data_IF_683191843238
#
_entry.id   IF_683191843238
#
_cell.length_a   1.000
_cell.length_b   1.000
_cell.length_c   1.000
_cell.angle_alpha   90.00
_cell.angle_beta   90.00
_cell.angle_gamma   90.00
#
_symmetry.space_group_name_H-M   'P 1'
#
loop_
_entity.id
_entity.type
_entity.pdbx_description
1 polymer ?
#
# COMPACT_ATOMS: atom_id res chain seq x y z
N UNK A 1 13.51 16.57 12.39
CA UNK A 1 12.48 16.89 12.99
C UNK A 1 12.10 15.33 12.92
N UNK A 2 11.51 15.25 14.28
CA UNK A 2 10.80 13.79 14.70
C UNK A 2 9.59 13.55 13.87
N UNK A 3 10.09 11.92 12.84
CA UNK A 3 9.20 11.71 11.52
C UNK A 3 7.66 11.62 12.13
N UNK A 4 7.00 12.50 11.49
CA UNK A 4 5.63 12.44 12.14
C UNK A 4 4.67 11.14 12.30
N UNK A 5 3.95 10.85 13.11
CA UNK A 5 3.26 9.85 13.08
C UNK A 5 2.12 9.63 13.01
N UNK A 6 1.84 9.23 11.88
CA UNK A 6 0.08 9.05 10.92
C UNK A 6 -0.83 8.68 12.12
N UNK A 7 -0.85 8.06 13.13
CA UNK A 7 -1.75 8.08 14.26
C UNK A 7 -2.49 9.05 14.90
N UNK A 8 -0.85 9.60 15.58
CA UNK A 8 -1.11 11.02 16.56
C UNK A 8 -2.03 12.24 15.24
N UNK A 9 -1.49 12.25 14.53
CA UNK A 9 -2.41 13.37 12.93
C UNK A 9 -4.06 12.90 12.76
N UNK A 10 -3.95 11.53 12.79
CA UNK A 10 -5.46 10.89 12.22
C UNK A 10 -6.22 11.54 13.54
N UNK A 11 -5.96 10.97 14.91
CA UNK A 11 -6.15 11.36 15.94
C UNK A 11 -6.68 12.38 16.80
N UNK A 12 -5.44 13.81 16.47
CA UNK A 12 -5.31 15.38 16.94
C UNK A 12 -6.43 16.33 15.79
N UNK A 13 -6.51 15.88 14.70
CA UNK A 13 -7.40 16.49 13.78
C UNK A 13 -8.74 15.82 13.68
N UNK A 14 -9.62 17.23 13.33
CA UNK A 14 -10.70 16.81 13.56
C UNK A 14 -11.01 17.22 11.65
N UNK A 15 -12.08 15.83 11.18
CA UNK A 15 -11.84 15.75 10.08
C UNK A 15 -13.53 15.06 9.75
N UNK A 16 -14.07 15.64 8.68
CA UNK A 16 -15.40 14.97 7.80
C UNK A 16 -15.58 14.07 7.27
N UNK A 17 -13.84 13.94 6.36
CA UNK A 17 -13.80 12.98 5.33
C UNK A 17 -12.49 12.36 5.48
N UNK A 18 -11.89 11.41 5.23
CA UNK A 18 -10.75 10.46 5.42
C UNK A 18 -10.59 9.33 4.10
N UNK A 19 -10.23 10.31 3.35
CA UNK A 19 -9.77 9.34 1.94
C UNK A 19 -8.18 8.32 2.02
N UNK A 20 -8.58 7.06 1.79
CA UNK A 20 -7.25 6.07 1.62
C UNK A 20 -7.36 6.04 0.76
N UNK A 21 -5.65 5.92 0.32
CA UNK A 21 -5.46 4.99 -0.94
C UNK A 21 -4.49 3.58 -0.34
N UNK A 22 -4.99 2.74 -0.45
CA UNK A 22 -4.08 1.54 -0.40
C UNK A 22 -2.91 1.04 -0.82
N UNK A 23 -2.01 0.83 -0.08
CA UNK A 23 -0.36 0.83 -0.10
C UNK A 23 0.18 1.56 -1.03
N UNK A 24 -0.18 3.18 -1.00
CA UNK A 24 0.13 4.38 -1.30
C UNK A 24 1.88 4.98 -0.95
N UNK A 25 3.15 4.92 -1.73
CA UNK A 25 4.08 4.82 -1.10
C UNK A 25 3.87 6.96 -0.88
N UNK A 26 4.61 7.47 -0.25
CA UNK A 26 4.88 8.88 -0.25
C UNK A 26 5.55 9.66 -1.41
N UNK A 27 6.60 8.83 -1.90
CA UNK A 27 7.62 9.18 -2.56
C UNK A 27 7.22 9.21 -3.91
N UNK A 28 5.97 8.05 -4.55
CA UNK A 28 5.17 7.99 -5.58
C UNK A 28 4.26 9.37 -5.54
N UNK A 29 3.22 9.31 -4.55
CA UNK A 29 2.20 9.98 -4.42
C UNK A 29 2.78 11.51 -4.68
N UNK A 30 3.94 12.07 -4.06
CA UNK A 30 4.11 13.45 -3.85
C UNK A 30 4.64 14.22 -5.56
N UNK A 31 4.94 12.60 -6.13
CA UNK A 31 5.68 13.36 -7.11
C UNK A 31 4.24 13.53 -8.56
N UNK A 32 3.51 12.70 -8.00
CA UNK A 32 2.43 12.54 -9.11
C UNK A 32 1.33 13.97 -8.78
N UNK A 33 1.02 14.10 -7.24
CA UNK A 33 0.56 14.92 -7.00
C UNK A 33 0.21 16.05 -7.37
N UNK A 34 -0.53 17.28 -7.96
CA UNK A 34 -0.65 18.14 -8.74
C UNK A 34 -1.51 19.31 -8.12
N UNK A 35 -2.04 18.67 -6.93
CA UNK A 35 -2.60 20.23 -6.54
C UNK A 35 -2.33 21.20 -5.55
N UNK A 36 -2.33 22.23 -4.82
CA UNK A 36 -1.99 23.39 -4.10
C UNK A 36 -1.95 22.71 -2.84
N UNK A 37 -2.23 22.08 -2.30
CA UNK A 37 -1.84 21.68 -0.80
C UNK A 37 -0.59 20.68 -0.71
N UNK A 38 -0.46 21.16 1.11
CA UNK A 38 1.17 20.56 0.80
C UNK A 38 1.27 19.12 1.18
N UNK A 39 1.94 18.01 0.54
CA UNK A 39 1.93 16.83 0.79
C UNK A 39 3.00 16.20 1.90
N UNK A 40 2.81 16.04 3.65
CA UNK A 40 3.24 15.51 4.30
C UNK A 40 3.74 13.99 4.30
N UNK A 41 5.00 14.02 4.44
CA UNK A 41 5.68 12.52 4.96
C UNK A 41 5.44 12.42 6.15
N UNK A 42 4.48 11.12 6.60
CA UNK A 42 4.36 10.93 8.02
C UNK A 42 4.63 9.25 7.76
N UNK A 43 5.06 8.72 9.14
CA UNK A 43 5.26 7.34 9.25
C UNK A 43 3.64 6.70 9.92
N UNK A 44 3.40 5.84 8.94
CA UNK A 44 2.50 4.78 8.97
C UNK A 44 2.75 3.85 10.28
N UNK A 45 1.43 3.52 10.71
CA UNK A 45 2.12 2.38 11.99
C UNK A 45 2.25 1.50 12.17
N UNK A 46 1.64 0.81 11.10
CA UNK A 46 1.63 -0.49 10.26
C UNK A 46 2.52 -0.96 8.63
N UNK A 47 2.37 -1.71 8.30
CA UNK A 47 3.14 -1.85 6.83
C UNK A 47 2.04 -2.90 6.12
N UNK A 48 1.20 -2.97 6.66
CA UNK A 48 -0.10 -4.04 6.27
C UNK A 48 -1.46 -3.38 6.82
N UNK A 49 -2.58 -3.33 5.67
CA UNK A 49 -3.86 -2.93 5.95
C UNK A 49 -4.66 -3.54 7.60
N UNK A 50 -4.29 -5.10 7.87
CA UNK A 50 -5.00 -4.91 8.89
C UNK A 50 -4.34 -4.70 10.61
N UNK A 51 -3.40 -4.90 10.18
CA UNK A 51 -2.61 -3.99 11.51
C UNK A 51 -2.59 -2.69 11.63
N UNK A 52 -2.69 -2.14 10.29
CA UNK A 52 -3.00 -0.49 10.65
C UNK A 52 -4.41 -0.28 10.75
N UNK A 53 -5.39 -0.97 10.61
CA UNK A 53 -6.68 -0.64 11.33
C UNK A 53 -6.72 -0.90 12.86
N UNK A 54 -6.08 -2.38 12.78
CA UNK A 54 -5.85 -2.36 14.47
C UNK A 54 -5.51 -1.07 15.06
N UNK A 55 -4.17 -0.42 14.91
CA UNK A 55 -3.49 0.46 15.20
C UNK A 55 -3.56 1.57 15.37
N UNK A 56 -4.58 1.75 14.48
CA UNK A 56 -5.46 3.52 14.02
C UNK A 56 -6.47 3.58 15.19
N UNK A 57 -7.14 2.13 14.73
CA UNK A 57 -8.72 2.43 15.41
C UNK A 57 -8.52 1.75 16.58
N UNK A 58 -7.78 0.70 16.96
CA UNK A 58 -7.71 0.04 18.11
C UNK A 58 -9.37 -0.50 18.40
N UNK A 59 -9.73 -0.07 19.67
CA UNK A 59 -11.14 -0.50 19.86
C UNK A 59 -12.27 0.45 20.13
N UNK A 60 -11.79 1.44 19.24
CA UNK A 60 -12.55 2.70 19.38
C UNK A 60 -13.78 2.66 18.45
N UNK A 61 -14.83 2.95 18.96
CA UNK A 61 -15.87 3.08 17.67
C UNK A 61 -15.99 4.36 17.15
N UNK A 62 -16.30 4.86 15.93
CA UNK A 62 -16.17 5.81 15.03
C UNK A 62 -17.66 5.60 14.56
N UNK A 63 -18.31 7.14 14.40
CA UNK A 63 -19.96 7.62 13.89
C UNK A 63 -19.07 7.44 12.59
N UNK A 64 -19.01 6.75 11.81
CA UNK A 64 -18.65 6.93 10.01
C UNK A 64 -19.46 5.85 9.03
N UNK A 65 -19.35 6.78 7.82
CA UNK A 65 -19.93 5.50 6.53
C UNK A 65 -18.29 5.53 5.99
N UNK A 66 -18.15 3.62 6.02
CA UNK A 66 -17.02 3.42 5.18
C UNK A 66 -17.15 2.69 4.00
N UNK A 67 -17.40 3.43 3.27
CA UNK A 67 -16.99 3.02 1.28
C UNK A 67 -15.89 2.05 1.48
N UNK A 68 -16.07 1.02 1.51
CA UNK A 68 -15.02 -0.08 1.16
C UNK A 68 -14.77 -0.36 -0.59
N UNK A 69 -13.73 -0.31 -1.06
CA UNK A 69 -13.01 -1.06 -2.13
C UNK A 69 -12.46 -2.32 -1.66
N UNK A 70 -12.10 -2.78 -0.29
CA UNK A 70 -11.23 -3.75 -0.21
C UNK A 70 -12.17 -4.66 0.89
N UNK A 71 -12.02 -6.12 0.55
CA UNK A 71 -12.86 -6.93 1.45
C UNK A 71 -12.35 -6.45 2.91
N UNK A 72 -10.88 -6.57 3.09
CA UNK A 72 -10.90 -6.50 4.56
C UNK A 72 -11.37 -5.48 5.21
N UNK A 73 -12.22 -4.74 5.01
CA UNK A 73 -12.93 -3.73 5.40
C UNK A 73 -14.63 -4.01 5.25
N UNK A 74 -15.25 -5.27 5.93
CA UNK A 74 -16.44 -5.51 5.28
C UNK A 74 -17.94 -5.56 6.41
N UNK A 75 -18.97 -5.95 5.78
CA UNK A 75 -19.77 -5.95 6.87
C UNK A 75 -20.84 -7.41 7.09
N UNK A 76 -19.86 -8.07 6.39
CA UNK A 76 -20.38 -9.87 5.99
C UNK A 76 -19.81 -10.60 7.13
N UNK A 77 -18.83 -10.48 7.52
CA UNK A 77 -17.67 -11.41 8.56
C UNK A 77 -16.79 -10.45 9.31
N UNK A 78 -16.16 -11.26 10.27
CA UNK A 78 -14.97 -11.00 11.41
C UNK A 78 -13.93 -11.54 10.34
N UNK A 79 -12.84 -10.75 10.33
CA UNK A 79 -11.65 -11.37 9.44
C UNK A 79 -10.52 -12.33 10.15
N UNK A 80 -10.03 -13.23 9.79
CA UNK A 80 -9.02 -14.01 10.95
C UNK A 80 -7.55 -14.36 9.92
N UNK A 81 -6.58 -13.55 9.99
CA UNK A 81 -5.61 -13.48 8.96
C UNK A 81 -4.02 -12.99 10.33
N UNK A 82 -3.16 -14.15 9.69
CA UNK A 82 -2.45 -13.86 10.60
C UNK A 82 -1.88 -13.24 12.11
N UNK A 83 -3.31 -13.88 12.36
CA UNK A 83 -3.55 -13.46 14.11
C UNK A 83 -3.98 -12.26 14.65
N UNK A 84 -4.75 -11.82 13.47
CA UNK A 84 -5.52 -10.52 13.80
C UNK A 84 -6.29 -10.75 13.46
N UNK A 85 -7.49 -10.51 14.46
CA UNK A 85 -9.08 -10.44 14.06
C UNK A 85 -9.41 -9.79 14.63
N UNK A 86 -10.24 -8.64 12.92
CA UNK A 86 -10.63 -7.55 12.75
C UNK A 86 -12.54 -7.75 12.59
N UNK A 87 -13.04 -6.94 12.87
CA UNK A 87 -14.78 -6.54 12.61
C UNK A 87 -14.95 -5.36 12.29
N UNK A 88 -15.03 -4.85 11.36
CA UNK A 88 -15.55 -3.43 10.89
C UNK A 88 -16.93 -3.14 11.37
N UNK A 89 -17.48 -3.92 11.64
CA UNK A 89 -19.09 -3.64 12.48
C UNK A 89 -18.67 -3.15 13.59
N UNK A 90 -18.00 -3.40 14.03
CA UNK A 90 -17.21 -3.26 15.61
C UNK A 90 -16.69 -1.79 15.83
N UNK A 91 -16.51 -1.12 14.89
CA UNK A 91 -15.66 -0.05 14.90
C UNK A 91 -16.16 1.34 14.26
N UNK A 92 -17.39 0.89 13.27
CA UNK A 92 -17.96 1.65 12.42
C UNK A 92 -19.28 1.81 12.21
N UNK A 93 -20.25 2.90 12.18
CA UNK A 93 -21.38 2.91 11.95
C UNK A 93 -21.89 2.20 11.01
N UNK A 94 -21.59 1.92 9.68
CA UNK A 94 -21.55 1.73 8.27
C UNK A 94 -21.07 1.18 7.47
N UNK A 95 -20.67 -0.04 6.97
CA UNK A 95 -19.84 -0.34 5.88
C UNK A 95 -20.57 -0.82 4.16
N UNK A 96 -20.36 -0.09 3.52
CA UNK A 96 -20.85 0.09 2.07
C UNK A 96 -19.61 -1.06 1.80
N UNK A 97 -19.86 -1.65 1.29
CA UNK A 97 -19.06 -2.51 0.33
C UNK A 97 -19.48 -3.07 -0.95
N UNK A 98 -18.71 -1.82 -1.77
CA UNK A 98 -18.05 -1.79 -2.35
C UNK A 98 -17.40 -2.72 -3.69
N UNK A 99 -16.61 -3.34 -2.94
CA UNK A 99 -15.70 -4.88 -3.25
C UNK A 99 -16.78 -6.06 -3.75
N UNK A 100 -17.78 -5.86 -2.94
CA UNK A 100 -19.05 -6.71 -3.08
C UNK A 100 -19.80 -6.39 -4.16
N UNK A 101 -19.91 -5.60 -4.69
CA UNK A 101 -21.01 -4.84 -5.57
C UNK A 101 -20.51 -3.50 -6.80
N UNK A 102 -19.46 -3.59 -6.78
CA UNK A 102 -18.47 -3.00 -7.95
C UNK A 102 -17.32 -3.65 -8.42
N UNK A 103 -17.23 -4.60 -7.95
CA UNK A 103 -15.97 -5.49 -8.28
C UNK A 103 -16.00 -5.78 -10.01
N UNK A 104 -15.02 -5.72 -10.24
CA UNK A 104 -14.47 -5.61 -12.13
C UNK A 104 -13.89 -7.08 -12.14
N UNK A 105 -14.40 -8.07 -12.38
CA UNK A 105 -13.52 -9.14 -12.98
C UNK A 105 -12.75 -9.03 -13.90
N UNK A 106 -12.86 -8.17 -15.06
CA UNK A 106 -11.45 -7.67 -15.74
C UNK A 106 -10.34 -7.67 -15.08
N UNK A 107 -10.96 -6.52 -14.59
CA UNK A 107 -9.36 -6.31 -13.45
C UNK A 107 -9.16 -6.52 -11.95
N UNK A 108 -10.06 -7.45 -11.77
CA UNK A 108 -9.75 -8.03 -10.42
C UNK A 108 -9.27 -7.30 -9.08
N UNK A 109 -10.69 -6.29 -9.67
CA UNK A 109 -10.45 -5.13 -8.56
C UNK A 109 -11.62 -4.50 -8.66
N UNK A 110 -12.06 -3.29 -7.68
CA UNK A 110 -13.26 -2.48 -8.11
C UNK A 110 -12.35 -0.80 -8.55
N UNK A 111 -12.53 -0.55 -9.49
CA UNK A 111 -12.01 0.36 -9.94
C UNK A 111 -12.54 1.82 -9.37
N UNK A 112 -11.55 2.91 -9.70
CA UNK A 112 -11.63 4.06 -9.14
C UNK A 112 -12.99 4.83 -9.17
N UNK A 113 -13.38 4.63 -10.69
CA UNK A 113 -14.39 5.55 -10.58
C UNK A 113 -15.92 4.94 -10.38
N UNK A 114 -15.70 3.84 -9.66
CA UNK A 114 -17.03 2.92 -9.16
C UNK A 114 -17.01 3.29 -7.44
N UNK A 115 -15.94 3.47 -6.94
CA UNK A 115 -15.88 4.48 -5.73
C UNK A 115 -16.20 5.50 -5.47
N UNK A 116 -15.61 6.58 -6.59
CA UNK A 116 -16.69 8.19 -7.04
C UNK A 116 -17.31 8.27 -6.96
N UNK A 117 -18.03 7.26 -7.91
CA UNK A 117 -19.99 7.25 -8.34
C UNK A 117 -20.42 6.70 -7.15
N UNK A 118 -20.20 5.50 -6.25
CA UNK A 118 -21.19 5.21 -5.21
C UNK A 118 -20.81 6.95 -4.09
N UNK A 119 -19.82 6.94 -4.06
CA UNK A 119 -19.65 8.26 -3.21
C UNK A 119 -20.53 9.39 -3.17
N UNK A 120 -20.58 9.73 -4.51
CA UNK A 120 -21.28 11.12 -5.02
C UNK A 120 -22.79 10.70 -5.30
N UNK A 121 -23.26 9.81 -5.18
CA UNK A 121 -24.30 9.32 -5.60
C UNK A 121 -25.12 8.79 -3.84
N UNK A 122 -24.23 8.52 -3.14
CA UNK A 122 -24.67 8.27 -1.87
C UNK A 122 -25.05 9.24 -0.92
N UNK A 123 -24.43 10.46 -1.25
CA UNK A 123 -24.07 11.68 -0.71
C UNK A 123 -25.20 12.38 -1.40
N UNK A 124 -25.87 12.54 -2.65
CA UNK A 124 -26.75 13.32 -2.90
C UNK A 124 -28.03 12.52 -2.83
N UNK A 125 -28.34 11.17 -2.59
CA UNK A 125 -29.03 10.23 -2.03
C UNK A 125 -29.84 10.71 -0.68
N UNK A 126 -28.96 10.72 0.20
CA UNK A 126 -28.74 11.25 1.54
C UNK A 126 -29.55 12.66 1.84
N UNK A 127 -28.92 13.53 0.76
CA UNK A 127 -29.25 14.46 1.07
C UNK A 127 -30.48 15.30 0.84
N UNK A 128 -31.18 13.89 -0.02
CA UNK A 128 -32.45 14.40 -0.97
C UNK A 128 -33.56 13.52 -0.24
N UNK A 129 -33.37 12.81 0.76
CA UNK A 129 -34.19 11.73 1.18
C UNK A 129 -34.05 12.51 3.05
N UNK A 130 -33.68 13.74 3.29
CA UNK A 130 -33.56 14.35 4.54
C UNK A 130 -32.98 13.48 5.73
N UNK A 131 -32.41 12.03 5.33
CA UNK A 131 -31.91 11.07 6.39
C UNK A 131 -30.51 11.85 6.91
N UNK A 132 -30.56 11.85 8.46
CA UNK A 132 -29.35 11.87 9.83
C UNK A 132 -28.19 11.43 8.47
N UNK A 133 -27.06 12.21 8.08
CA UNK A 133 -25.90 11.69 7.13
C UNK A 133 -24.90 12.00 8.21
N UNK A 134 -24.17 10.69 8.69
CA UNK A 134 -23.30 10.43 9.18
C UNK A 134 -21.79 11.20 9.51
N UNK A 135 -21.53 11.76 10.16
CA UNK A 135 -20.33 13.15 10.53
C UNK A 135 -19.40 12.87 10.00
N UNK A 136 -18.83 11.69 9.90
CA UNK A 136 -17.66 11.32 8.80
C UNK A 136 -17.84 10.30 8.01
N UNK A 137 -17.18 10.58 6.59
CA UNK A 137 -17.05 9.75 5.98
C UNK A 137 -15.05 8.82 5.91
N UNK A 138 -15.66 7.58 5.47
CA UNK A 138 -14.16 7.09 5.05
C UNK A 138 -14.20 6.39 3.84
N UNK A 139 -13.20 6.75 2.78
CA UNK A 139 -13.70 6.70 1.27
C UNK A 139 -12.02 5.56 1.24
N UNK A 140 -12.26 4.34 0.91
CA UNK A 140 -11.13 3.75 1.10
C UNK A 140 -11.08 3.10 -0.17
N UNK A 141 -10.07 3.20 -1.45
CA UNK A 141 -9.85 3.05 -2.46
C UNK A 141 -8.51 1.69 -2.27
N UNK A 142 -8.80 0.71 -3.42
CA UNK A 142 -7.74 -0.10 -3.23
C UNK A 142 -6.77 0.53 -3.90
N UNK A 143 -6.85 1.00 -4.70
CA UNK A 143 -5.65 1.30 -5.43
C UNK A 143 -4.88 2.76 -4.48
N UNK A 144 -3.38 2.47 -5.02
CA UNK A 144 -2.81 2.14 -5.89
C UNK A 144 -1.90 0.68 -5.67
N UNK A 145 -2.70 -0.67 -4.63
CA UNK A 145 -2.63 -1.79 -4.64
C UNK A 145 -2.89 -2.15 -5.54
N UNK A 146 -2.21 -3.42 -6.15
CA UNK A 146 -2.91 -4.59 -7.05
C UNK A 146 -3.55 -5.07 -6.94
N UNK A 147 -4.42 -5.70 -8.04
CA UNK A 147 -3.86 -5.71 -9.09
C UNK A 147 -4.06 -4.42 -9.60
N UNK A 148 -2.60 -3.89 -10.48
CA UNK A 148 -2.82 -2.23 -11.30
C UNK A 148 -3.89 -2.11 -12.22
N UNK A 149 -4.05 -0.89 -12.30
CA UNK A 149 -4.90 -0.48 -13.24
C UNK A 149 -4.33 0.16 -14.57
N UNK A 150 -2.96 -0.65 -15.03
CA UNK A 150 -2.35 -0.54 -16.25
C UNK A 150 -3.06 -1.17 -17.43
N UNK A 151 -2.89 -0.77 -18.50
CA UNK A 151 -3.53 -1.50 -19.65
C UNK A 151 -2.50 -2.66 -20.45
N UNK A 152 -0.97 -2.41 -19.77
CA UNK A 152 0.00 -3.29 -20.38
C UNK A 152 -0.43 -4.19 -19.27
N UNK A 153 0.30 -3.54 -17.49
CA UNK A 153 -0.19 -4.70 -16.78
C UNK A 153 -1.02 -5.75 -16.79
N UNK A 154 -2.49 -5.08 -16.70
CA UNK A 154 -3.78 -6.33 -17.10
C UNK A 154 -3.63 -6.85 -17.79
N UNK A 155 -3.18 -7.09 -19.44
CA UNK A 155 -2.46 -8.06 -20.61
C UNK A 155 -1.89 -9.17 -19.89
N UNK A 156 -0.96 -8.71 -18.90
CA UNK A 156 0.09 -9.84 -18.31
C UNK A 156 -0.85 -10.70 -17.47
N UNK A 157 -1.37 -10.49 -16.60
CA UNK A 157 -2.10 -10.97 -15.29
C UNK A 157 -3.57 -11.45 -16.38
N UNK A 158 -4.02 -10.79 -17.18
CA UNK A 158 -5.54 -11.45 -17.33
C UNK A 158 -5.95 -12.86 -17.63
N UNK A 159 -5.21 -13.72 -17.68
CA UNK A 159 -5.71 -15.52 -17.77
C UNK A 159 -5.67 -15.78 -16.19
N UNK A 160 -4.78 -15.30 -15.51
CA UNK A 160 -4.51 -15.34 -13.53
C UNK A 160 -5.49 -14.77 -13.00
N UNK A 161 -5.93 -13.12 -13.18
CA UNK A 161 -6.97 -12.42 -12.32
C UNK A 161 -8.49 -12.60 -12.57
N UNK A 162 -8.84 -13.34 -13.82
CA UNK A 162 -10.23 -13.68 -14.38
C UNK A 162 -10.64 -14.53 -13.26
N UNK A 163 -9.74 -15.58 -12.59
CA UNK A 163 -10.17 -16.72 -12.03
C UNK A 163 -10.04 -16.23 -10.22
N UNK A 164 -9.58 -14.59 -10.52
CA UNK A 164 -9.73 -14.60 -8.68
C UNK A 164 -11.41 -13.98 -8.76
N UNK A 165 -12.10 -14.21 -7.39
CA UNK A 165 -12.75 -13.68 -6.97
C UNK A 165 -12.68 -12.24 -5.29
N UNK A 166 -14.15 -12.11 -5.14
CA UNK A 166 -13.16 -11.50 -4.34
C UNK A 166 -13.06 -12.05 -2.55
N UNK A 167 -13.76 -13.26 -2.88
CA UNK A 167 -13.79 -14.34 -1.72
C UNK A 167 -12.18 -14.98 -1.76
N UNK A 168 -11.60 -14.56 -2.94
CA UNK A 168 -10.18 -15.31 -3.16
C UNK A 168 -9.00 -13.73 -2.16
N UNK A 169 -9.65 -13.10 -2.05
CA UNK A 169 -8.93 -12.22 -0.86
C UNK A 169 -9.42 -12.49 0.52
N UNK A 170 -10.30 -12.87 1.01
CA UNK A 170 -10.86 -12.76 2.19
C UNK A 170 -9.88 -14.09 3.23
N UNK A 171 -9.64 -15.09 2.16
CA UNK A 171 -8.86 -16.21 1.94
C UNK A 171 -7.18 -15.95 2.10
N UNK A 172 -6.66 -15.04 1.72
CA UNK A 172 -5.59 -14.56 1.59
C UNK A 172 -4.82 -15.51 0.14
N UNK A 173 -5.78 -16.35 -0.77
CA UNK A 173 -5.29 -16.95 -1.98
C UNK A 173 -5.03 -16.11 -2.95
N UNK A 174 -5.71 -15.09 -2.73
CA UNK A 174 -5.42 -13.86 -4.34
C UNK A 174 -3.93 -13.33 -4.05
N UNK A 175 -4.39 -12.99 -2.57
CA UNK A 175 -2.73 -11.86 -2.05
C UNK A 175 -1.85 -13.09 -2.33
N UNK A 176 -1.27 -14.49 -2.18
CA UNK A 176 -0.80 -15.63 -2.54
C UNK A 176 -0.24 -15.48 -4.07
N UNK A 177 -1.34 -15.47 -4.67
CA UNK A 177 -1.12 -15.79 -6.25
C UNK A 177 -0.73 -14.09 -6.73
N UNK A 178 -0.85 -13.28 -6.51
CA UNK A 178 -0.81 -11.89 -6.76
C UNK A 178 0.50 -11.68 -6.32
N UNK A 179 1.01 -11.93 -5.45
CA UNK A 179 2.45 -11.82 -5.33
C UNK A 179 3.15 -12.72 -5.89
N UNK A 180 3.36 -13.85 -6.41
CA UNK A 180 4.28 -14.66 -7.13
C UNK A 180 4.05 -14.25 -8.42
N UNK A 181 3.14 -13.69 -8.79
CA UNK A 181 2.98 -12.75 -10.31
C UNK A 181 3.63 -11.83 -10.56
N UNK A 182 3.53 -11.02 -9.45
CA UNK A 182 4.44 -9.56 -9.07
C UNK A 182 5.63 -9.67 -9.74
N UNK A 183 5.95 -10.95 -8.24
CA UNK A 183 7.50 -11.30 -8.08
C UNK A 183 8.38 -11.40 -9.78
N UNK A 184 7.93 -12.44 -10.62
CA UNK A 184 8.22 -13.14 -11.47
C UNK A 184 8.08 -11.56 -12.68
N UNK A 185 7.27 -10.76 -12.59
CA UNK A 185 7.48 -9.61 -13.58
C UNK A 185 8.65 -8.56 -12.99
N UNK A 186 8.69 -8.61 -12.05
CA UNK A 186 9.70 -7.84 -11.08
C UNK A 186 11.29 -8.48 -11.39
N UNK A 187 10.88 -9.71 -11.60
CA UNK A 187 12.76 -10.46 -12.10
C UNK A 187 12.94 -10.08 -13.34
N UNK A 188 11.36 -9.88 -14.10
CA UNK A 188 12.01 -9.69 -16.03
C UNK A 188 12.19 -8.22 -15.80
N UNK A 189 11.51 -7.45 -15.56
CA UNK A 189 11.43 -5.88 -16.01
C UNK A 189 10.68 -4.70 -14.60
N UNK A 190 11.44 -4.75 -13.69
CA UNK A 190 11.10 -3.66 -12.61
C UNK A 190 10.45 -2.42 -12.91
N UNK A 191 10.75 -2.11 -14.07
CA UNK A 191 10.86 -0.64 -14.25
C UNK A 191 9.12 -0.71 -14.76
N UNK A 192 9.07 -1.65 -14.93
CA UNK A 192 7.54 -2.16 -15.64
C UNK A 192 6.19 -2.22 -14.54
N UNK A 193 6.96 -2.99 -13.57
CA UNK A 193 5.91 -3.10 -12.65
C UNK A 193 5.74 -1.68 -11.85
N UNK A 194 6.96 -0.85 -11.63
CA UNK A 194 7.11 0.82 -10.92
C UNK A 194 5.51 1.61 -11.67
N UNK A 195 6.20 1.71 -13.19
CA UNK A 195 5.86 2.17 -14.29
C UNK A 195 3.86 1.79 -14.19
N UNK A 196 3.38 0.36 -13.84
CA UNK A 196 1.74 0.16 -13.75
C UNK A 196 1.40 0.90 -12.36
N UNK A 197 2.05 0.67 -11.41
CA UNK A 197 1.81 1.56 -9.95
C UNK A 197 1.50 3.06 -9.97
N UNK A 198 2.58 3.22 -10.83
CA UNK A 198 2.65 5.15 -11.05
C UNK A 198 0.96 5.28 -11.93
N UNK A 199 0.88 4.57 -13.06
CA UNK A 199 -0.57 5.02 -13.84
C UNK A 199 -1.50 4.22 -13.39
N UNK A 200 -2.14 3.46 -12.32
CA UNK A 200 -2.70 3.13 -11.32
C UNK A 200 -3.03 4.62 -10.72
N UNK A 201 -1.83 5.03 -9.50
CA UNK A 201 -1.82 6.39 -8.86
C UNK A 201 -2.59 7.37 -9.82
N UNK A 202 -2.10 7.83 -10.48
CA UNK A 202 -2.58 8.78 -11.36
C UNK A 202 -4.17 8.78 -11.52
N UNK A 203 -4.54 7.54 -12.05
CA UNK A 203 -5.94 7.58 -12.27
C UNK A 203 -7.01 7.66 -11.04
N UNK A 204 -6.56 6.86 -9.99
CA UNK A 204 -7.25 6.96 -9.28
C UNK A 204 -7.12 8.32 -8.58
N UNK A 205 -6.04 9.52 -8.91
CA UNK A 205 -6.05 10.52 -8.14
C UNK A 205 -6.64 11.57 -8.94
N UNK A 206 -7.28 11.30 -10.22
CA UNK A 206 -8.49 12.24 -10.76
C UNK A 206 -9.42 12.06 -10.26
N UNK A 207 -10.06 10.89 -9.81
CA UNK A 207 -11.21 10.78 -8.96
C UNK A 207 -11.33 10.78 -7.48
N UNK A 208 -9.96 10.56 -6.86
CA UNK A 208 -10.04 11.81 -5.56
C UNK A 208 -9.90 13.35 -5.23
N UNK A 209 -9.58 14.13 -6.73
CA UNK A 209 -9.81 15.32 -7.18
C UNK A 209 -11.40 15.55 -7.06
N UNK A 210 -11.82 15.26 -7.34
CA UNK A 210 -13.38 14.93 -7.83
C UNK A 210 -14.08 14.92 -6.61
N UNK A 211 -13.38 14.18 -6.08
CA UNK A 211 -14.43 14.22 -4.49
C UNK A 211 -13.67 15.13 -3.57
N UNK A 212 -12.83 15.56 -3.47
CA UNK A 212 -12.30 17.04 -2.52
C UNK A 212 -13.00 18.23 -3.29
N UNK A 213 -13.41 18.09 -4.44
CA UNK A 213 -13.80 19.32 -5.18
C UNK A 213 -15.44 19.05 -4.82
N UNK A 214 -16.02 17.76 -4.22
CA UNK A 214 -17.36 17.68 -4.42
C UNK A 214 -18.09 17.26 -2.23
N UNK A 215 -16.61 17.04 -1.13
CA UNK A 215 -17.32 17.21 -0.42
C UNK A 215 -17.17 18.20 0.39
N UNK A 216 -18.10 18.37 1.16
CA UNK A 216 -17.84 19.51 2.56
C UNK A 216 -16.95 19.02 3.33
N UNK A 217 -16.46 19.66 4.24
CA UNK A 217 -15.78 20.05 5.38
C UNK A 217 -13.91 19.30 5.42
N UNK A 218 -13.76 19.18 6.22
CA UNK A 218 -12.08 19.04 6.07
C UNK A 218 -12.14 17.45 5.14
N UNK A 219 -10.64 17.55 5.14
CA UNK A 219 -10.69 16.23 4.39
C UNK A 219 -9.34 15.62 4.54
N UNK A 220 -8.77 14.77 4.95
CA UNK A 220 -7.37 14.26 5.35
C UNK A 220 -7.28 13.38 3.81
N UNK A 221 -6.50 13.08 2.84
CA UNK A 221 -5.71 11.94 2.19
C UNK A 221 -4.53 11.61 2.38
N UNK A 222 -4.61 10.15 2.76
CA UNK A 222 -3.24 9.19 3.21
C UNK A 222 -3.69 8.26 2.80
N UNK A 223 -2.72 7.03 3.20
CA UNK A 223 -2.68 5.67 3.28
C UNK A 223 -2.30 4.82 4.15
N UNK A 224 -2.83 3.45 4.24
CA UNK A 224 -2.03 2.50 5.27
C UNK A 224 -1.01 2.13 5.66
N UNK A 225 -0.57 1.79 3.85
CA UNK A 225 0.89 1.36 4.41
C UNK A 225 1.55 1.86 2.58
N UNK A 226 2.58 1.80 2.68
CA UNK A 226 3.71 1.81 1.14
C UNK A 226 3.30 0.11 0.47
N UNK A 227 4.09 0.12 -0.50
CA UNK A 227 4.42 -0.80 -0.91
C UNK A 227 6.22 -1.15 -1.73
N UNK A 228 6.07 -2.59 -1.83
CA UNK A 228 7.28 -2.60 -2.45
C UNK A 228 7.44 -3.10 -3.89
N UNK A 229 7.61 -2.26 -4.80
CA UNK A 229 7.80 -2.47 -6.33
C UNK A 229 8.90 -3.42 -6.43
N UNK A 230 9.15 -4.17 -6.34
CA UNK A 230 10.58 -5.46 -6.47
C UNK A 230 11.99 -5.18 -5.76
N UNK A 231 11.58 -3.86 -4.45
CA UNK A 231 12.98 -3.99 -3.58
C UNK A 231 13.41 -5.02 -2.73
N UNK A 232 12.33 -6.07 -2.91
CA UNK A 232 12.41 -7.40 -1.76
C UNK A 232 13.29 -8.13 -2.94
N UNK A 233 12.98 -8.72 -3.85
CA UNK A 233 13.50 -9.22 -4.29
C UNK A 233 14.85 -9.10 -5.12
N UNK A 234 14.92 -7.65 -5.24
CA UNK A 234 16.44 -7.09 -5.34
C UNK A 234 17.74 -7.60 -4.05
N UNK A 235 16.86 -7.36 -3.01
CA UNK A 235 17.76 -7.83 -1.48
C UNK A 235 17.88 -9.31 -1.85
N UNK A 236 17.07 -10.40 -2.06
CA UNK A 236 16.78 -11.67 -1.90
C UNK A 236 17.77 -11.90 -3.19
N UNK A 237 17.77 -11.15 -4.19
CA UNK A 237 19.21 -11.77 -4.96
C UNK A 237 20.08 -11.05 -4.74
N UNK A 238 20.42 -9.94 -4.12
CA UNK A 238 21.34 -9.97 -3.64
C UNK A 238 22.56 -10.65 -2.40
N UNK A 239 21.17 -10.94 -1.19
CA UNK A 239 21.58 -11.80 -0.25
C UNK A 239 22.43 -13.03 -0.76
N UNK A 240 21.51 -13.73 -2.15
CA UNK A 240 21.96 -14.82 -2.32
C UNK A 240 23.55 -14.81 -3.07
N UNK A 241 23.52 -13.84 -3.50
CA UNK A 241 25.04 -13.59 -4.56
C UNK A 241 26.01 -13.15 -3.23
N UNK A 242 25.91 -12.77 -2.37
CA UNK A 242 26.60 -12.72 -1.30
C UNK A 242 27.06 -13.84 -0.73
N UNK A 243 26.09 -14.67 -0.07
CA UNK A 243 26.13 -15.69 0.23
C UNK A 243 27.33 -16.62 -0.52
N UNK A 244 26.99 -16.63 -1.80
CA UNK A 244 27.63 -17.49 -2.61
C UNK A 244 29.32 -16.90 -2.70
N UNK A 245 29.89 -15.88 -2.83
CA UNK A 245 30.69 -14.97 -2.68
C UNK A 245 31.62 -15.33 -1.58
N UNK A 246 30.79 -15.43 -0.06
CA UNK A 246 31.32 -16.03 1.15
C UNK A 246 31.81 -17.07 0.67
N UNK A 247 30.69 -18.26 0.35
CA UNK A 247 31.68 -19.86 0.02
C UNK A 247 32.50 -19.80 -0.71
N UNK A 248 32.51 -19.20 -2.09
CA UNK A 248 33.77 -19.25 -2.55
C UNK A 248 35.28 -18.85 -2.02
N UNK A 249 34.87 -17.89 -1.30
CA UNK A 249 36.13 -17.04 -0.09
C UNK A 249 36.81 -18.42 0.68
N UNK A 250 35.79 -19.23 0.97
CA UNK A 250 35.94 -19.98 2.42
C UNK A 250 36.45 -21.38 1.57
N UNK A 251 36.08 -21.55 0.62
CA UNK A 251 36.40 -22.82 -0.52
C UNK A 251 37.62 -22.80 -1.25
N UNK A 252 38.37 -21.04 -1.11
CA UNK A 252 39.28 -20.81 -2.28
C UNK A 252 38.80 -20.67 -3.58
N UNK A 253 37.51 -20.72 -3.93
CA UNK A 253 37.28 -20.55 -5.38
C UNK A 253 36.75 -19.18 -5.67
N UNK A 254 36.63 -19.56 -7.18
CA UNK A 254 36.24 -18.11 -7.70
C UNK A 254 35.07 -18.16 -8.35
N UNK A 255 34.26 -16.99 -7.84
CA UNK A 255 33.27 -16.64 -8.80
C UNK A 255 33.09 -16.22 -10.53
N UNK A 256 32.65 -16.73 -11.23
CA UNK A 256 32.50 -15.55 -12.90
C UNK A 256 30.72 -15.18 -12.99
N UNK A 257 31.01 -13.94 -12.62
CA UNK A 257 29.38 -13.53 -12.56
C UNK A 257 29.54 -12.77 -14.16
N UNK A 258 28.83 -13.43 -14.96
CA UNK A 258 28.85 -13.07 -16.62
C UNK A 258 28.03 -11.79 -16.93
N UNK A 259 28.66 -10.73 -17.65
CA UNK A 259 27.96 -9.72 -17.92
C UNK A 259 26.37 -9.60 -18.23
N UNK A 260 26.21 -10.68 -18.60
CA UNK A 260 24.20 -11.03 -18.54
C UNK A 260 23.41 -10.83 -17.48
N UNK A 261 24.29 -10.80 -16.37
CA UNK A 261 23.85 -9.66 -15.17
C UNK A 261 23.51 -8.63 -14.78
N UNK A 262 22.54 -7.92 -16.01
CA UNK A 262 21.74 -6.92 -16.44
C UNK A 262 20.99 -6.72 -14.94
N UNK A 263 21.60 -6.73 -14.19
CA UNK A 263 20.61 -6.21 -12.48
C UNK A 263 21.33 -5.13 -11.98
N UNK A 264 22.22 -4.14 -12.42
CA UNK A 264 22.32 -3.24 -11.43
C UNK A 264 23.11 -1.90 -12.04
N UNK A 265 22.71 -1.79 -13.67
CA UNK A 265 23.16 -0.35 -14.29
C UNK A 265 21.76 0.32 -14.00
N UNK A 266 20.64 0.40 -13.35
CA UNK A 266 19.68 1.42 -13.31
C UNK A 266 19.05 1.84 -12.00
N UNK A 267 19.69 0.97 -10.69
CA UNK A 267 19.66 1.50 -9.49
C UNK A 267 19.50 3.35 -9.20
N UNK A 268 18.37 3.63 -9.07
CA UNK A 268 18.24 5.24 -8.88
C UNK A 268 19.73 5.36 -7.72
N UNK A 269 20.37 6.88 -8.29
CA UNK A 269 21.52 7.14 -7.59
C UNK A 269 21.24 6.97 -5.84
N UNK A 270 19.71 7.96 -5.99
CA UNK A 270 19.05 7.71 -4.34
C UNK A 270 19.53 6.35 -3.75
N UNK A 271 19.23 4.89 -4.17
CA UNK A 271 19.23 4.03 -3.04
C UNK A 271 20.98 3.60 -2.39
N UNK A 272 21.94 3.89 -3.71
CA UNK A 272 22.78 3.84 -2.94
C UNK A 272 23.35 4.62 -2.20
N UNK A 273 22.67 5.77 -2.14
CA UNK A 273 22.56 6.89 -1.22
C UNK A 273 22.92 6.88 -0.01
N UNK A 274 21.73 6.28 0.86
CA UNK A 274 21.08 5.61 1.95
C UNK A 274 21.99 4.54 2.63
N UNK A 275 22.99 3.66 2.01
CA UNK A 275 24.30 2.30 2.37
C UNK A 275 25.44 3.05 2.70
N UNK A 276 25.69 4.35 2.99
CA UNK A 276 26.51 4.90 3.57
C UNK A 276 25.73 5.33 5.03
N UNK A 277 25.83 4.41 5.95
CA UNK A 277 25.41 4.28 7.20
C UNK A 277 26.80 4.76 8.18
N UNK A 278 26.66 5.39 8.64
CA UNK A 278 27.18 6.29 9.69
C UNK A 278 27.87 5.52 10.88
N UNK A 279 28.89 5.39 11.59
CA UNK A 279 29.24 4.06 12.01
C UNK A 279 28.28 3.98 13.47
N UNK A 280 27.79 5.48 14.16
CA UNK A 280 27.88 5.72 15.76
C UNK A 280 25.83 5.78 16.22
N UNK A 281 25.50 5.23 14.93
CA UNK A 281 24.17 5.26 15.65
C UNK A 281 23.04 4.28 14.88
N UNK A 282 23.57 3.44 14.79
CA UNK A 282 23.01 1.96 14.00
C UNK A 282 22.99 1.45 15.61
N UNK A 283 21.78 1.02 16.55
CA UNK A 283 21.45 -0.30 17.24
C UNK A 283 21.13 -1.38 16.37
N UNK A 284 21.93 -1.70 15.71
CA UNK A 284 21.78 -3.30 14.91
C UNK A 284 23.16 -4.03 15.28
N UNK A 285 23.14 -4.56 16.03
CA UNK A 285 24.02 -5.98 16.80
C UNK A 285 24.59 -6.65 16.04
N UNK A 286 26.02 -6.46 15.06
CA UNK A 286 26.61 -7.10 14.14
C UNK A 286 27.11 -8.37 15.14
N UNK A 287 26.61 -9.45 15.33
CA UNK A 287 27.09 -10.52 16.24
C UNK A 287 28.02 -11.25 15.41
N UNK A 288 29.18 -11.20 15.47
CA UNK A 288 29.90 -12.67 14.65
C UNK A 288 30.31 -13.80 15.64
N UNK A 289 29.27 -14.74 15.47
CA UNK A 289 29.66 -16.06 16.31
C UNK A 289 29.66 -17.04 15.23
N UNK A 290 30.19 -18.08 14.35
CA UNK A 290 30.58 -19.16 13.86
C UNK A 290 30.76 -19.10 12.64
N UNK A 291 30.99 -17.61 11.88
CA UNK A 291 30.87 -17.96 10.47
C UNK A 291 29.99 -17.80 9.16
N UNK A 292 28.28 -16.88 10.16
CA UNK A 292 27.25 -16.94 9.66
C UNK A 292 27.44 -15.17 9.62
N UNK A 293 27.15 -13.87 8.57
CA UNK A 293 26.58 -12.98 8.94
C UNK A 293 24.85 -12.78 8.08
N UNK A 294 23.93 -12.55 9.36
CA UNK A 294 22.90 -12.46 9.20
C UNK A 294 22.84 -10.87 9.00
N UNK A 295 22.38 -10.43 7.34
CA UNK A 295 22.00 -9.46 6.92
C UNK A 295 19.96 -9.14 7.32
N UNK A 296 19.45 -8.67 8.64
CA UNK A 296 18.57 -8.56 9.14
C UNK A 296 18.47 -7.63 7.88
N UNK A 297 16.72 -7.83 7.04
CA UNK A 297 16.49 -7.08 6.43
C UNK A 297 15.41 -6.30 6.58
N UNK A 298 15.48 -5.88 7.89
CA UNK A 298 13.85 -5.45 8.43
C UNK A 298 13.88 -3.77 8.17
N UNK A 299 14.83 -3.13 8.32
CA UNK A 299 15.39 -1.77 8.32
C UNK A 299 14.70 -1.13 6.46
N UNK A 300 15.06 -1.79 5.58
CA UNK A 300 14.68 -0.87 4.32
C UNK A 300 13.16 -1.61 4.35
N UNK A 301 12.10 -2.85 4.65
CA UNK A 301 11.21 -3.14 4.55
C UNK A 301 10.37 -2.03 5.55
N UNK A 302 11.26 -1.44 6.97
CA UNK A 302 10.11 -1.10 7.79
C UNK A 302 10.12 0.75 7.13
N UNK A 303 11.22 1.55 6.34
CA UNK A 303 11.42 2.88 5.76
C UNK A 303 9.95 2.91 4.59
N UNK A 304 10.29 2.23 3.22
CA UNK A 304 9.20 1.95 2.24
C UNK A 304 7.88 1.77 2.44
N UNK A 305 7.50 0.85 3.28
CA UNK A 305 6.07 0.24 3.86
C UNK A 305 5.69 1.28 4.85
N UNK A 306 6.21 2.27 5.16
CA UNK A 306 5.77 3.07 6.17
C UNK A 306 5.57 4.18 6.22
N UNK A 307 6.57 4.82 5.06
CA UNK A 307 6.24 6.56 4.32
C UNK A 307 5.20 6.84 3.85
N UNK A 308 4.52 6.90 4.47
CA UNK A 308 3.18 7.65 3.40
C UNK A 308 2.53 8.90 3.38
N UNK A 309 1.82 9.64 2.14
CA UNK A 309 1.93 10.67 2.01
C UNK A 309 0.54 10.89 3.29
N UNK A 310 0.41 12.53 3.54
CA UNK A 310 -0.59 12.78 3.93
C UNK A 310 -0.89 14.12 3.74
N UNK A 311 -2.18 14.25 3.37
CA UNK A 311 -2.52 15.83 2.83
C UNK A 311 -3.84 16.18 3.65
N UNK A 312 -3.91 17.46 4.36
CA UNK A 312 -4.76 17.96 4.93
C UNK A 312 -5.58 19.35 3.90
N UNK A 313 -7.00 19.21 3.82
CA UNK A 313 -7.33 19.96 2.93
C UNK A 313 -8.39 20.55 3.88
N UNK A 314 -8.78 21.88 3.40
CA UNK A 314 -9.66 22.78 4.71
C UNK A 314 -10.87 23.07 3.92
#
# INVERSE_FOLDING_TARGET
>A
MPEANQRQLLSGIEWNNLIILDACRYDTFQRIWSRVEKVMEVISPASWTLEWLDRVFGNAFIDAEVFSATPYINSLTEINLYGIRWNAKKHFSKIIDLWLTAWDYRMGTVPPEKVYLAVVTHTISTKLMKKSVHKKKIIWFLQPHYPYISKRFLSLIKEHVQELTYMDFLTGKAERLLTEILKNIAIKNIDELTKAYEETLEKTLRYVYKLIDRLDGVTIVTSDHGELLGENILLQVLSTIINLMMQCIKEGTSIYISRRLRILTHLPKRILYNAKMNPENSVGASYIAGGKVFFHPPILYSTTLRRVPFVLIK
#
